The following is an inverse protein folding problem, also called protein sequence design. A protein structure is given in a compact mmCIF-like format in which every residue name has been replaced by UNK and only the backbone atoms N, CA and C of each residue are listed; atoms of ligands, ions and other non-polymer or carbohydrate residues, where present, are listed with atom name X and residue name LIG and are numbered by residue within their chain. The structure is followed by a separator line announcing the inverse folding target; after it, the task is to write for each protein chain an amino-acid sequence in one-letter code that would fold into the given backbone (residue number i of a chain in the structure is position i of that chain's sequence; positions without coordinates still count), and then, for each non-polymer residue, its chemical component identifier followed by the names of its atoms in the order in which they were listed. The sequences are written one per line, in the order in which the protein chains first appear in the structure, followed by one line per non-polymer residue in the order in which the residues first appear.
data_IF_573053404182
#
_entry.id   IF_573053404182
#
_cell.length_a   1.000
_cell.length_b   1.000
_cell.length_c   1.000
_cell.angle_alpha   90.00
_cell.angle_beta   90.00
_cell.angle_gamma   90.00
#
_symmetry.space_group_name_H-M   'P 1'
#
loop_
_entity.id
_entity.type
_entity.pdbx_description
1 polymer ?
#
# COMPACT_ATOMS: atom_id res chain seq x y z
N UNK A 1 109.79 25.16 -35.23
CA UNK A 1 108.94 26.18 -34.47
C UNK A 1 108.73 25.00 -32.95
N UNK A 2 108.80 25.71 -31.45
CA UNK A 2 108.37 24.86 -30.16
C UNK A 2 106.94 24.56 -30.37
N UNK A 3 106.39 23.48 -30.11
CA UNK A 3 104.99 23.40 -29.63
C UNK A 3 105.12 23.88 -28.60
N UNK A 4 104.19 25.26 -28.22
CA UNK A 4 103.95 25.59 -26.72
C UNK A 4 102.84 24.57 -26.06
N UNK A 5 103.24 23.65 -25.58
CA UNK A 5 102.08 22.68 -24.32
C UNK A 5 101.80 24.00 -24.20
N UNK A 6 100.49 24.66 -23.78
CA UNK A 6 99.62 25.05 -22.78
C UNK A 6 99.45 24.13 -21.52
N UNK A 7 99.17 24.22 -20.65
CA UNK A 7 99.19 23.43 -19.43
C UNK A 7 97.34 23.18 -19.90
N UNK A 8 97.11 21.35 -20.34
CA UNK A 8 95.72 20.93 -20.18
C UNK A 8 94.69 21.69 -19.11
N UNK A 9 93.68 22.32 -19.13
CA UNK A 9 92.44 22.80 -18.66
C UNK A 9 92.03 21.61 -17.56
N UNK A 10 91.93 21.58 -16.35
CA UNK A 10 92.09 20.06 -16.06
C UNK A 10 90.01 20.10 -16.25
N UNK A 11 89.12 20.52 -16.31
CA UNK A 11 87.78 20.89 -16.95
C UNK A 11 87.99 19.35 -18.42
N UNK A 12 88.91 19.64 -18.72
CA UNK A 12 88.75 19.00 -20.16
C UNK A 12 89.75 17.63 -19.70
N UNK A 13 90.46 17.47 -19.06
CA UNK A 13 91.30 16.17 -18.60
C UNK A 13 90.42 15.43 -17.90
N UNK A 14 89.56 16.16 -16.99
CA UNK A 14 88.46 15.44 -16.31
C UNK A 14 87.21 14.90 -17.17
N UNK A 15 86.84 15.37 -18.08
CA UNK A 15 85.84 14.77 -19.51
C UNK A 15 86.72 13.91 -19.81
N UNK A 16 88.02 14.03 -20.24
CA UNK A 16 88.03 12.96 -21.19
C UNK A 16 88.36 11.92 -20.33
N UNK A 17 89.12 11.70 -19.05
CA UNK A 17 88.92 10.95 -18.40
C UNK A 17 87.13 9.93 -18.07
N UNK A 18 86.55 10.73 -17.57
CA UNK A 18 85.24 10.09 -17.77
C UNK A 18 84.64 9.70 -18.84
N UNK A 19 85.24 10.07 -20.23
CA UNK A 19 85.12 9.37 -21.38
C UNK A 19 85.64 7.65 -21.83
N UNK A 20 86.72 8.34 -21.12
CA UNK A 20 87.40 6.91 -21.11
C UNK A 20 87.38 5.63 -20.25
N UNK A 21 86.67 5.97 -19.07
CA UNK A 21 85.94 5.30 -17.77
C UNK A 21 84.69 4.82 -18.92
N UNK A 22 83.76 5.32 -19.16
CA UNK A 22 82.76 4.74 -19.77
C UNK A 22 83.23 4.42 -20.90
N UNK A 23 83.93 4.59 -21.57
CA UNK A 23 84.20 3.40 -22.77
C UNK A 23 84.97 2.03 -22.46
N UNK A 24 85.88 1.74 -21.27
CA UNK A 24 86.16 0.78 -20.35
C UNK A 24 85.41 -0.01 -20.33
N UNK A 25 83.96 0.77 -18.99
CA UNK A 25 82.93 -0.04 -18.88
C UNK A 25 82.21 -0.53 -19.81
N UNK A 26 82.07 0.28 -21.30
CA UNK A 26 81.05 -0.75 -22.42
C UNK A 26 82.19 -1.71 -22.80
N UNK A 27 83.41 -1.48 -22.84
CA UNK A 27 83.96 -2.44 -23.51
C UNK A 27 84.16 -4.02 -22.52
N UNK A 28 83.77 -3.91 -21.44
CA UNK A 28 83.56 -4.74 -20.50
C UNK A 28 82.90 -5.73 -20.59
N UNK A 29 81.54 -5.03 -21.29
CA UNK A 29 80.45 -5.69 -21.18
C UNK A 29 80.33 -6.39 -22.56
N UNK A 30 81.13 -5.61 -23.51
CA UNK A 30 81.06 -6.17 -25.40
C UNK A 30 81.76 -7.41 -25.39
N UNK A 31 82.46 -7.39 -24.61
CA UNK A 31 83.83 -8.26 -25.08
C UNK A 31 83.72 -9.53 -24.03
N UNK A 32 82.72 -9.49 -23.07
CA UNK A 32 82.19 -10.54 -22.13
C UNK A 32 81.46 -11.03 -22.98
N UNK A 33 81.27 -12.26 -23.78
CA UNK A 33 80.35 -13.32 -24.32
C UNK A 33 78.95 -13.54 -24.12
N UNK A 34 79.63 -14.11 -22.06
CA UNK A 34 78.28 -14.61 -21.40
C UNK A 34 77.24 -13.19 -20.92
N UNK A 35 78.05 -11.89 -20.84
CA UNK A 35 77.15 -11.10 -20.15
C UNK A 35 76.43 -10.12 -21.20
N UNK A 36 77.16 -10.32 -22.95
CA UNK A 36 75.86 -10.42 -24.00
C UNK A 36 75.08 -10.86 -24.14
N UNK A 37 75.16 -12.01 -24.01
CA UNK A 37 73.79 -12.82 -24.59
C UNK A 37 73.03 -12.89 -23.38
N UNK A 38 73.49 -13.33 -22.10
CA UNK A 38 72.57 -13.54 -20.72
C UNK A 38 72.46 -12.83 -19.91
N UNK A 39 73.29 -11.58 -19.96
CA UNK A 39 73.87 -10.80 -18.71
C UNK A 39 71.86 -10.00 -18.39
N UNK A 40 71.55 -10.46 -17.13
CA UNK A 40 70.54 -9.88 -16.30
C UNK A 40 70.62 -9.53 -15.14
N UNK A 41 70.14 -8.07 -14.74
CA UNK A 41 70.33 -7.76 -13.69
C UNK A 41 69.28 -8.45 -12.07
N UNK A 42 69.62 -9.58 -11.87
CA UNK A 42 69.22 -10.16 -10.77
C UNK A 42 68.83 -9.58 -10.10
N UNK A 43 69.73 -8.65 -8.86
CA UNK A 43 69.43 -7.57 -8.10
C UNK A 43 68.52 -6.78 -8.63
N UNK A 44 68.21 -6.13 -9.12
CA UNK A 44 67.43 -5.14 -10.20
C UNK A 44 65.57 -5.98 -9.95
N UNK A 45 65.89 -7.09 -10.16
CA UNK A 45 64.69 -8.34 -10.72
C UNK A 45 64.16 -8.68 -9.46
N UNK A 46 64.86 -8.91 -7.99
CA UNK A 46 64.73 -9.52 -7.24
C UNK A 46 63.82 -8.30 -6.53
N UNK A 47 64.39 -7.04 -6.22
CA UNK A 47 63.92 -6.04 -5.83
C UNK A 47 62.50 -5.54 -6.25
N UNK A 48 61.90 -6.01 -7.55
CA UNK A 48 61.06 -5.91 -8.41
C UNK A 48 60.12 -6.98 -7.99
N UNK A 49 60.50 -8.29 -7.58
CA UNK A 49 59.22 -9.08 -7.38
C UNK A 49 59.25 -8.49 -6.00
N UNK A 50 60.37 -8.06 -4.74
CA UNK A 50 59.85 -7.46 -3.84
C UNK A 50 59.01 -6.84 -3.46
N UNK A 51 58.69 -5.58 -4.79
CA UNK A 51 58.04 -4.58 -4.32
C UNK A 51 56.57 -4.84 -5.10
N UNK A 52 56.35 -6.16 -5.65
CA UNK A 52 55.23 -6.28 -6.16
C UNK A 52 54.72 -7.48 -5.29
N UNK A 53 55.38 -8.06 -4.72
CA UNK A 53 54.47 -9.19 -3.51
C UNK A 53 54.16 -7.91 -2.28
N UNK A 54 54.41 -6.64 -2.21
CA UNK A 54 54.20 -6.21 -1.27
C UNK A 54 52.94 -5.27 -1.70
N UNK A 55 52.90 -4.78 -2.92
CA UNK A 55 51.68 -4.40 -3.25
C UNK A 55 50.41 -5.17 -3.07
N UNK A 56 50.87 -6.49 -3.58
CA UNK A 56 49.77 -7.12 -3.69
C UNK A 56 49.14 -7.72 -2.21
N UNK A 57 50.11 -7.73 -1.21
CA UNK A 57 49.31 -7.90 0.37
C UNK A 57 49.22 -6.88 0.49
N UNK A 58 49.23 -5.36 0.44
CA UNK A 58 48.37 -4.17 1.02
C UNK A 58 47.21 -4.36 0.01
N UNK A 59 46.98 -4.69 -0.77
CA UNK A 59 45.53 -4.93 -1.72
C UNK A 59 45.16 -5.37 -1.19
N UNK A 60 45.61 -7.16 -0.92
CA UNK A 60 45.20 -8.12 -0.25
C UNK A 60 44.09 -7.64 1.46
N UNK A 61 45.09 -7.20 1.61
CA UNK A 61 44.49 -6.07 3.05
C UNK A 61 43.54 -5.06 3.35
N UNK A 62 43.72 -4.71 2.19
CA UNK A 62 42.57 -3.46 1.96
C UNK A 62 41.25 -4.32 1.58
N UNK A 63 41.54 -5.34 0.30
CA UNK A 63 39.82 -6.10 0.06
C UNK A 63 39.30 -6.53 1.18
N UNK A 64 40.05 -7.19 2.03
CA UNK A 64 40.03 -7.75 3.35
C UNK A 64 39.10 -6.96 4.04
N UNK A 65 39.71 -5.78 4.60
CA UNK A 65 39.32 -4.52 5.09
C UNK A 65 37.72 -4.11 4.67
N UNK A 66 37.57 -4.14 3.04
CA UNK A 66 36.19 -3.66 2.70
C UNK A 66 35.36 -4.52 2.58
N UNK A 67 36.00 -6.27 2.60
CA UNK A 67 34.62 -7.27 2.89
C UNK A 67 34.18 -7.30 4.21
N UNK A 68 35.09 -6.64 5.46
CA UNK A 68 35.02 -6.44 6.37
C UNK A 68 33.39 -5.16 6.53
N UNK A 69 33.50 -4.25 6.08
CA UNK A 69 33.17 -3.24 5.97
C UNK A 69 31.67 -3.83 5.16
N UNK A 70 31.51 -4.22 4.37
CA UNK A 70 30.18 -4.97 3.08
C UNK A 70 29.57 -5.72 4.40
N UNK A 71 29.76 -6.74 4.71
CA UNK A 71 28.87 -7.64 6.01
C UNK A 71 28.36 -6.54 7.34
N UNK A 72 29.21 -5.36 7.22
CA UNK A 72 28.59 -4.73 8.77
C UNK A 72 27.22 -3.74 7.70
N UNK A 73 27.70 -3.13 6.26
CA UNK A 73 26.34 -2.58 5.89
C UNK A 73 25.23 -3.44 5.59
N UNK A 74 25.95 -4.75 5.57
CA UNK A 74 24.91 -5.50 4.85
C UNK A 74 24.06 -5.75 6.25
N UNK A 75 24.65 -6.06 7.27
CA UNK A 75 23.54 -6.56 8.31
C UNK A 75 22.71 -5.32 8.75
N UNK A 76 23.26 -3.79 8.43
CA UNK A 76 22.98 -3.10 8.97
C UNK A 76 21.17 -2.63 8.21
N UNK A 77 21.84 -2.61 6.78
CA UNK A 77 20.43 -2.94 5.85
C UNK A 77 19.39 -3.83 5.96
N UNK A 78 19.30 -5.34 6.16
CA UNK A 78 18.95 -5.97 6.68
C UNK A 78 18.29 -5.74 7.80
N UNK A 79 18.53 -5.28 8.89
CA UNK A 79 18.21 -4.27 9.95
C UNK A 79 17.08 -3.43 9.77
N UNK A 80 17.19 -2.67 9.40
CA UNK A 80 16.57 -1.60 8.84
C UNK A 80 15.38 -2.15 7.83
N UNK A 81 15.46 -2.94 7.15
CA UNK A 81 14.63 -3.36 6.45
C UNK A 81 13.41 -4.09 7.52
N UNK A 82 13.31 -4.74 8.05
CA UNK A 82 13.12 -5.59 9.19
C UNK A 82 12.15 -4.68 10.03
N UNK A 83 12.88 -3.52 10.43
CA UNK A 83 11.83 -2.33 11.04
C UNK A 83 11.31 -1.91 10.17
N UNK A 84 11.40 -1.78 8.64
CA UNK A 84 10.50 -0.85 7.95
C UNK A 84 9.36 -2.08 7.48
N UNK A 85 9.40 -3.27 7.69
CA UNK A 85 8.55 -3.99 7.39
C UNK A 85 7.45 -4.17 8.74
N UNK A 86 7.97 -3.94 9.85
CA UNK A 86 7.24 -3.83 11.13
C UNK A 86 6.50 -3.16 11.40
N UNK A 87 6.93 -1.49 11.32
CA UNK A 87 6.37 -0.30 10.63
C UNK A 87 5.07 -0.56 10.14
N UNK A 88 5.35 -0.94 8.80
CA UNK A 88 4.40 -0.70 7.35
C UNK A 88 3.25 -2.05 8.25
N UNK A 89 3.36 -3.03 8.66
CA UNK A 89 2.32 -4.22 9.48
C UNK A 89 1.96 -3.32 10.93
N UNK A 90 2.67 -2.71 11.67
CA UNK A 90 1.62 -1.92 12.64
C UNK A 90 0.97 -0.72 12.00
N UNK A 91 1.35 -0.03 11.19
CA UNK A 91 0.79 0.75 10.48
C UNK A 91 -0.92 -0.36 10.00
N UNK A 92 -0.86 -0.69 9.13
CA UNK A 92 -1.62 -1.73 8.67
C UNK A 92 -2.72 -2.46 9.24
N UNK A 93 -2.11 -2.84 10.32
CA UNK A 93 -3.42 -3.28 11.57
C UNK A 93 -3.75 -2.12 12.01
N UNK A 94 -3.32 -1.30 12.20
CA UNK A 94 -3.85 0.08 13.04
C UNK A 94 -5.31 0.64 11.85
N UNK A 95 -4.78 0.74 10.70
CA UNK A 95 -6.11 1.07 9.62
C UNK A 95 -7.36 -0.03 9.95
N UNK A 96 -7.05 -1.29 9.86
CA UNK A 96 -7.49 -2.38 9.91
C UNK A 96 -8.07 -2.32 11.38
N UNK A 97 -7.66 -1.74 12.25
CA UNK A 97 -8.54 -2.07 13.03
C UNK A 97 -9.60 -0.87 13.42
N UNK A 98 -9.02 0.36 13.10
CA UNK A 98 -9.93 1.72 12.51
C UNK A 98 -10.63 1.25 11.55
N UNK A 99 -10.92 0.56 10.77
CA UNK A 99 -12.02 -0.09 9.65
C UNK A 99 -13.22 -0.89 10.29
N UNK A 100 -12.99 -1.70 11.00
CA UNK A 100 -13.07 -2.38 11.93
C UNK A 100 -14.00 -2.10 12.95
N UNK A 101 -13.48 -0.88 13.26
CA UNK A 101 -14.25 -0.04 15.07
C UNK A 101 -15.51 0.84 14.20
N UNK A 102 -14.78 2.14 13.31
CA UNK A 102 -15.44 2.86 13.10
C UNK A 102 -16.28 3.14 11.40
N UNK A 103 -15.61 2.16 10.65
CA UNK A 103 -16.24 2.31 9.48
C UNK A 103 -17.24 1.02 9.24
N UNK A 104 -17.75 -0.18 9.92
CA UNK A 104 -18.97 -0.53 9.75
C UNK A 104 -19.99 -0.30 9.45
N UNK A 105 -20.83 -1.14 8.57
CA UNK A 105 -21.62 -0.97 7.44
C UNK A 105 -23.09 -0.28 8.57
N UNK A 106 -22.99 -0.52 10.10
CA UNK A 106 -23.97 -1.15 10.72
C UNK A 106 -24.11 0.71 11.28
N UNK A 107 -22.55 1.44 11.21
CA UNK A 107 -22.51 2.77 12.02
C UNK A 107 -22.76 3.89 10.65
N UNK A 108 -23.41 3.36 9.57
CA UNK A 108 -23.71 4.47 8.78
C UNK A 108 -24.77 5.23 8.93
N UNK A 109 -24.87 6.81 8.65
CA UNK A 109 -25.87 7.13 8.49
C UNK A 109 -27.40 6.74 8.11
N UNK A 110 -26.82 6.03 6.30
CA UNK A 110 -27.90 5.45 5.44
C UNK A 110 -27.86 4.35 6.03
N UNK A 111 -27.36 3.51 6.90
CA UNK A 111 -27.37 1.91 7.29
C UNK A 111 -29.01 1.37 7.35
N UNK A 112 -29.90 2.47 7.84
CA UNK A 112 -31.50 2.20 7.99
C UNK A 112 -32.20 2.23 6.76
N UNK A 113 -31.52 2.70 5.83
CA UNK A 113 -32.32 2.72 4.06
C UNK A 113 -32.13 1.59 3.66
N UNK A 114 -30.51 0.99 3.60
CA UNK A 114 -29.94 -0.09 3.02
C UNK A 114 -30.32 -1.71 4.12
N UNK A 115 -30.25 -1.41 4.90
CA UNK A 115 -30.60 -3.10 6.09
C UNK A 115 -32.15 -3.51 5.27
N UNK A 116 -31.68 -4.87 5.26
CA UNK A 116 -32.09 -5.72 4.62
C UNK A 116 -33.52 -6.10 5.40
N UNK A 117 -33.43 -6.35 6.87
CA UNK A 117 -34.49 -6.60 7.86
C UNK A 117 -35.21 -5.08 7.97
N UNK A 118 -35.15 -4.03 7.26
CA UNK A 118 -36.22 -2.69 7.09
C UNK A 118 -37.79 -3.41 7.11
N UNK A 119 -37.81 -3.82 6.02
CA UNK A 119 -38.68 -4.41 5.20
C UNK A 119 -39.92 -4.77 6.55
N UNK A 120 -38.99 -6.00 7.28
CA UNK A 120 -39.63 -7.17 8.49
C UNK A 120 -39.90 -6.17 9.60
N UNK A 121 -39.19 -5.35 9.98
CA UNK A 121 -39.20 -4.14 11.10
C UNK A 121 -40.32 -3.02 10.68
N UNK A 122 -40.21 -2.62 9.65
CA UNK A 122 -41.68 -1.33 9.17
C UNK A 122 -42.94 -1.85 9.60
N UNK A 123 -43.66 -0.95 10.37
CA UNK A 123 -45.34 -1.42 10.98
C UNK A 123 -46.13 -1.13 9.46
N UNK A 124 -47.02 -2.06 9.78
CA UNK A 124 -48.35 -1.14 8.68
C UNK A 124 -48.31 -0.10 8.34
N UNK A 125 -49.18 0.47 7.37
CA UNK A 125 -49.52 2.20 7.51
C UNK A 125 -50.48 2.33 8.01
N UNK A 126 -51.51 1.14 8.16
CA UNK A 126 -52.96 1.02 8.67
C UNK A 126 -52.92 -0.37 9.28
N UNK A 127 -52.86 -0.09 10.85
CA UNK A 127 -52.96 -1.38 11.79
C UNK A 127 -54.42 -1.92 12.25
N UNK A 128 -55.55 -0.46 11.54
CA UNK A 128 -56.95 -0.65 11.45
C UNK A 128 -57.49 0.39 12.20
N UNK A 129 -58.75 0.35 12.82
CA UNK A 129 -59.77 1.49 13.70
C UNK A 129 -59.55 1.61 14.91
N UNK A 130 -58.66 0.66 15.74
CA UNK A 130 -58.37 1.24 16.96
C UNK A 130 -57.27 1.87 17.14
N UNK A 131 -56.48 2.12 16.46
CA UNK A 131 -55.05 3.06 16.84
C UNK A 131 -56.08 4.87 16.42
N UNK A 132 -54.82 5.37 16.77
CA UNK A 132 -54.76 7.22 16.49
C UNK A 132 -55.33 7.18 14.95
N UNK A 133 -56.24 8.44 14.43
CA UNK A 133 -56.15 8.19 12.94
C UNK A 133 -55.34 8.65 12.88
N UNK A 134 -55.07 8.33 11.52
CA UNK A 134 -53.90 9.24 10.83
C UNK A 134 -54.47 10.07 10.15
N UNK A 135 -53.96 11.67 10.73
CA UNK A 135 -54.02 12.58 10.19
C UNK A 135 -54.41 12.80 9.01
N UNK A 136 -55.78 13.78 7.79
CA UNK A 136 -56.06 13.87 6.55
C UNK A 136 -54.76 13.79 5.69
N UNK A 137 -53.76 14.52 6.17
CA UNK A 137 -52.39 15.09 5.39
C UNK A 137 -51.87 13.53 4.77
N UNK A 138 -52.10 12.48 5.39
CA UNK A 138 -51.68 11.37 5.46
C UNK A 138 -52.20 10.23 4.41
N UNK A 139 -53.64 10.58 3.67
CA UNK A 139 -53.86 10.12 3.23
C UNK A 139 -54.73 8.51 2.84
N UNK A 140 -53.99 7.92 4.21
CA UNK A 140 -54.78 6.63 4.43
C UNK A 140 -55.71 6.50 4.93
N UNK A 141 -56.61 7.07 5.57
CA UNK A 141 -57.94 6.88 5.82
C UNK A 141 -58.81 8.36 5.32
N UNK A 142 -59.94 7.66 4.39
CA UNK A 142 -60.23 8.72 3.99
C UNK A 142 -62.23 8.50 4.33
N UNK A 143 -62.97 9.72 4.81
CA UNK A 143 -63.99 9.59 5.58
C UNK A 143 -65.04 9.60 4.62
N UNK A 144 -65.00 9.07 3.10
CA UNK A 144 -65.60 8.37 2.16
C UNK A 144 -66.02 6.81 2.49
N UNK A 145 -64.78 6.37 3.34
CA UNK A 145 -64.79 4.79 3.85
C UNK A 145 -65.75 4.29 4.43
N UNK A 146 -67.23 4.34 4.44
CA UNK A 146 -68.08 3.62 5.07
C UNK A 146 -67.93 1.77 5.70
N UNK A 147 -67.04 2.04 6.39
CA UNK A 147 -66.93 0.79 7.31
C UNK A 147 -67.51 -0.07 7.74
N UNK A 148 -68.93 0.42 7.48
CA UNK A 148 -70.20 0.61 8.48
C UNK A 148 -71.01 0.31 7.67
N UNK A 149 -71.20 0.29 6.02
CA UNK A 149 -72.25 0.24 5.42
C UNK A 149 -72.96 -1.34 5.10
N UNK A 150 -72.66 -1.94 5.32
CA UNK A 150 -73.28 -3.19 5.57
C UNK A 150 -73.98 -3.49 6.90
N UNK A 151 -73.46 -2.82 8.05
CA UNK A 151 -74.48 -3.06 9.10
C UNK A 151 -75.58 -1.86 9.01
N UNK A 152 -75.21 -0.66 8.03
CA UNK A 152 -76.25 0.56 7.66
C UNK A 152 -77.51 -0.28 6.35
N UNK A 153 -76.97 -1.14 5.78
CA UNK A 153 -77.93 -1.49 4.91
C UNK A 153 -78.55 -2.59 5.08
N UNK A 154 -78.06 -3.68 6.57
CA UNK A 154 -78.88 -4.58 7.13
C UNK A 154 -80.20 -3.51 7.93
N UNK A 155 -79.51 -2.61 8.84
CA UNK A 155 -80.44 -2.17 9.81
C UNK A 155 -81.53 -1.42 8.57
N UNK A 156 -81.91 -0.70 7.76
CA UNK A 156 -82.44 -0.29 6.46
C UNK A 156 -83.45 -1.37 6.15
N UNK A 157 -82.91 -2.46 6.17
CA UNK A 157 -83.65 -3.65 5.34
C UNK A 157 -84.81 -4.01 6.24
N UNK A 158 -84.41 -4.55 7.59
CA UNK A 158 -84.69 -4.39 9.17
C UNK A 158 -86.14 -3.53 9.23
N UNK A 159 -85.88 -2.07 9.33
CA UNK A 159 -86.43 -1.43 9.11
C UNK A 159 -87.70 -0.90 7.98
N UNK A 160 -87.34 -1.21 6.82
CA UNK A 160 -88.33 -1.58 5.68
C UNK A 160 -88.96 -2.88 6.38
N UNK A 161 -88.65 -3.98 6.61
CA UNK A 161 -89.62 -5.23 6.87
C UNK A 161 -90.56 -5.04 7.82
N UNK A 162 -89.93 -4.41 8.34
CA UNK A 162 -90.90 -3.76 9.81
C UNK A 162 -92.20 -2.97 9.40
N UNK A 163 -91.81 -2.08 8.65
CA UNK A 163 -92.66 -0.81 8.43
C UNK A 163 -93.73 -1.65 6.85
N UNK A 164 -93.59 -2.51 6.19
CA UNK A 164 -94.31 -3.34 5.40
C UNK A 164 -95.32 -4.32 6.17
N UNK A 165 -95.01 -4.74 7.47
CA UNK A 165 -95.50 -5.70 8.14
C UNK A 165 -96.59 -4.87 8.68
N UNK A 166 -96.11 -3.79 9.45
CA UNK A 166 -97.25 -2.89 10.02
C UNK A 166 -98.65 -2.23 8.98
N UNK A 167 -97.88 -1.89 7.93
CA UNK A 167 -98.86 -1.86 6.81
C UNK A 167 -99.63 -2.75 6.22
N UNK A 168 -99.44 -3.61 6.20
CA UNK A 168 -100.36 -5.03 6.42
C UNK A 168 -101.08 -5.70 7.47
N UNK A 169 -100.61 -5.10 8.61
CA UNK A 169 -101.42 -5.76 9.60
C UNK A 169 -102.69 -4.51 9.66
N UNK A 170 -102.31 -3.25 9.40
CA UNK A 170 -103.24 -2.32 9.36
C UNK A 170 -104.56 -2.09 8.13
N UNK A 171 -103.79 -2.78 7.06
CA UNK A 171 -104.80 -3.11 5.72
C UNK A 171 -105.84 -4.16 6.30
N UNK A 172 -105.12 -5.39 6.92
CA UNK A 172 -106.01 -6.28 7.47
C UNK A 172 -107.09 -5.86 8.31
N UNK A 173 -106.52 -4.86 9.11
CA UNK A 173 -107.54 -4.25 10.54
C UNK A 173 -108.48 -3.57 9.60
N UNK A 174 -108.37 -2.63 8.93
CA UNK A 174 -109.11 -2.18 7.97
C UNK A 174 -110.44 -2.61 7.22
N UNK A 175 -109.71 -4.05 6.39
CA UNK A 175 -110.91 -4.80 5.60
C UNK A 175 -111.33 -5.72 6.63
N UNK A 176 -111.49 -6.15 7.27
CA UNK A 176 -111.66 -7.00 8.81
C UNK A 176 -112.74 -5.75 9.56
N UNK A 177 -112.68 -4.65 9.61
CA UNK A 177 -113.43 -3.83 10.10
C UNK A 177 -114.34 -3.21 9.12
N UNK A 178 -114.35 -2.97 7.64
CA UNK A 178 -114.98 -2.99 6.94
C UNK A 178 -116.25 -4.74 6.41
N UNK A 179 -115.68 -5.92 7.21
CA UNK A 179 -116.20 -6.70 6.56
C UNK A 179 -117.14 -7.02 7.84
N UNK A 180 -117.17 -6.35 8.99
CA UNK A 180 -117.92 -6.77 10.31
C UNK A 180 -118.99 -5.47 10.18
N UNK A 181 -119.13 -4.28 9.39
CA UNK A 181 -119.96 -3.10 9.54
C UNK A 181 -121.19 -4.08 7.87
#
# INVERSE_FOLDING_TARGET
MYKVDLSPDPKEVAAIEARRNREKERQSRFFNVRTRVMGVDVKALNSQVEERKLREATEQSKEAAYGTYQEQYDLVAQMLEKEEAERTRRLNKKVQEFREQKQQLKNRQEFDLWDPGRLWMEFPAYLGPSEPPCGPASLQCFAGEDLERAMCLKMQQEQFRYSLERQLQEQQQVQDDEKCA
#
